data_IF_532486521207
#
_entry.id   IF_532486521207
#
_cell.length_a   1.000
_cell.length_b   1.000
_cell.length_c   1.000
_cell.angle_alpha   90.00
_cell.angle_beta   90.00
_cell.angle_gamma   90.00
#
_symmetry.space_group_name_H-M   'P 1'
#
loop_
_entity.id
_entity.type
_entity.pdbx_description
1 polymer ?
#
# COMPACT_ATOMS: atom_id res chain seq x y z
N UNK A 1 8.27 6.95 -0.13
CA UNK A 1 7.07 6.55 -0.17
C UNK A 1 6.06 7.33 -0.49
N UNK A 2 5.72 8.04 0.87
CA UNK A 2 4.92 8.83 0.46
C UNK A 2 5.94 10.39 0.02
N UNK A 3 6.68 10.26 -0.56
CA UNK A 3 7.90 11.69 -0.85
C UNK A 3 6.78 11.67 -2.78
N UNK A 4 7.56 13.25 -2.74
CA UNK A 4 7.12 13.47 -4.04
C UNK A 4 7.60 12.47 -5.26
N UNK A 5 8.89 11.38 -5.07
CA UNK A 5 9.56 10.45 -6.04
C UNK A 5 8.67 9.27 -5.97
N UNK A 6 7.50 9.26 -5.46
CA UNK A 6 6.81 7.95 -5.64
C UNK A 6 5.55 7.79 -6.61
N UNK A 7 6.10 6.89 -7.51
CA UNK A 7 4.68 6.44 -8.60
C UNK A 7 3.64 6.39 -7.69
N UNK A 8 2.17 6.77 -8.36
CA UNK A 8 1.54 6.61 -7.84
C UNK A 8 0.67 5.19 -7.91
N UNK A 9 0.10 5.19 -6.50
CA UNK A 9 -0.76 3.19 -6.35
C UNK A 9 -1.46 3.53 -5.28
N UNK A 10 -2.28 2.64 -5.17
CA UNK A 10 -3.57 2.24 -4.26
C UNK A 10 -2.66 2.34 -2.97
N UNK A 11 -1.75 1.95 -2.22
CA UNK A 11 -0.55 1.85 -1.43
C UNK A 11 -0.11 3.53 -0.97
N UNK A 12 0.27 3.81 -1.94
CA UNK A 12 0.11 5.57 -1.52
C UNK A 12 -1.29 6.49 -0.84
N UNK A 13 -1.85 6.21 -1.99
CA UNK A 13 -3.24 6.80 -1.93
C UNK A 13 -3.83 6.62 -0.22
N UNK A 14 -3.54 5.25 0.05
CA UNK A 14 -4.15 4.56 0.95
C UNK A 14 -2.63 5.65 2.22
N UNK A 15 -1.90 5.56 1.94
CA UNK A 15 -1.19 6.30 3.06
C UNK A 15 -0.97 7.87 2.95
N UNK A 16 -1.82 8.21 2.51
CA UNK A 16 -1.73 9.87 2.23
C UNK A 16 -3.05 10.29 2.76
N UNK A 17 -4.42 9.84 2.72
CA UNK A 17 -5.55 9.46 3.19
C UNK A 17 -5.36 9.34 4.59
N UNK A 18 -4.44 8.21 4.98
CA UNK A 18 -3.94 8.53 7.03
C UNK A 18 -2.78 9.45 7.03
N UNK A 19 -2.75 10.01 6.14
CA UNK A 19 -1.99 10.90 6.99
C UNK A 19 -2.39 12.65 7.43
N UNK A 20 -3.56 12.50 6.27
CA UNK A 20 -4.64 13.45 6.39
C UNK A 20 -5.35 13.32 7.50
N UNK A 21 -5.72 12.33 8.07
CA UNK A 21 -6.50 11.57 9.49
C UNK A 21 -6.13 12.38 10.82
N UNK A 22 -4.64 13.03 11.04
CA UNK A 22 -4.22 13.14 11.96
C UNK A 22 -3.49 14.67 12.21
N UNK A 23 -3.18 14.51 13.40
CA UNK A 23 -2.35 15.64 14.45
C UNK A 23 -0.76 15.81 13.70
N UNK A 24 -0.09 16.11 15.04
CA UNK A 24 1.54 16.28 14.43
C UNK A 24 2.64 14.82 14.09
N UNK A 25 1.99 13.47 14.49
CA UNK A 25 2.57 12.34 14.43
C UNK A 25 1.80 11.65 13.11
N UNK A 26 0.73 12.13 12.13
CA UNK A 26 0.07 11.28 11.20
C UNK A 26 1.22 11.20 10.49
N UNK A 27 2.01 11.58 9.58
CA UNK A 27 2.63 11.56 9.05
C UNK A 27 3.52 10.71 8.75
N UNK A 28 3.97 10.63 10.13
CA UNK A 28 5.06 9.07 11.02
C UNK A 28 4.66 8.07 10.86
N UNK A 29 3.18 8.04 11.37
CA UNK A 29 2.61 6.72 11.41
C UNK A 29 2.13 6.56 9.94
N UNK A 30 1.89 7.35 8.98
CA UNK A 30 1.65 6.92 7.59
C UNK A 30 2.41 6.27 7.04
N UNK A 31 3.63 6.83 7.32
CA UNK A 31 4.68 6.17 7.05
C UNK A 31 4.43 4.89 7.12
N UNK A 32 5.05 4.55 8.62
CA UNK A 32 5.43 3.52 8.80
C UNK A 32 3.57 2.12 8.74
N UNK A 33 3.14 2.76 8.58
CA UNK A 33 1.88 1.81 8.12
C UNK A 33 1.89 0.99 6.59
N UNK A 34 2.03 2.26 5.97
CA UNK A 34 2.83 1.69 4.30
C UNK A 34 4.11 0.95 4.14
N UNK A 35 5.11 1.03 5.16
CA UNK A 35 6.08 0.54 4.81
C UNK A 35 5.46 -1.02 5.32
N UNK A 36 4.73 -1.07 6.53
CA UNK A 36 4.40 -2.67 6.91
C UNK A 36 3.98 -3.38 5.86
N UNK A 37 2.33 -2.74 5.30
CA UNK A 37 1.43 -2.95 4.23
C UNK A 37 2.65 -3.01 3.03
N UNK A 38 3.43 -2.74 2.90
CA UNK A 38 4.65 -3.16 1.34
C UNK A 38 5.18 -4.30 1.64
N UNK A 39 5.76 -4.35 3.34
CA UNK A 39 6.75 -5.73 3.22
C UNK A 39 5.60 -6.72 3.55
N UNK A 40 4.93 -7.41 3.58
CA UNK A 40 3.29 -7.78 3.39
C UNK A 40 3.03 -8.32 2.03
N UNK A 41 2.99 -7.31 1.08
CA UNK A 41 2.64 -7.53 -0.33
C UNK A 41 4.11 -8.49 -0.76
N UNK A 42 5.34 -7.60 -0.79
CA UNK A 42 6.81 -8.42 -1.37
C UNK A 42 6.39 -9.96 -0.96
N UNK A 43 6.40 -9.82 0.56
CA UNK A 43 6.34 -11.24 1.28
C UNK A 43 5.40 -12.23 1.11
N UNK A 44 4.09 -11.77 0.19
CA UNK A 44 3.13 -12.41 -0.31
C UNK A 44 3.84 -12.81 -2.29
N UNK A 45 4.21 -11.74 -2.75
CA UNK A 45 4.29 -12.11 -3.80
C UNK A 45 6.08 -12.52 -4.14
N UNK A 46 6.71 -12.72 -3.24
CA UNK A 46 7.78 -13.66 -2.96
C UNK A 46 7.23 -15.43 -3.02
N UNK A 47 6.11 -15.57 -1.98
CA UNK A 47 6.14 -16.66 -2.07
C UNK A 47 4.92 -17.52 -2.81
N UNK A 48 4.30 -16.46 -3.53
CA UNK A 48 3.29 -17.24 -4.82
C UNK A 48 3.93 -16.84 -6.50
N UNK A 49 5.15 -16.34 -5.95
CA UNK A 49 5.60 -15.62 -7.51
C UNK A 49 4.83 -14.57 -8.21
N UNK A 50 3.90 -14.13 -7.97
CA UNK A 50 2.89 -13.12 -8.56
C UNK A 50 3.82 -12.13 -8.78
N UNK A 51 3.27 -10.96 -10.07
CA UNK A 51 4.15 -9.95 -9.95
C UNK A 51 2.96 -9.02 -9.44
N UNK A 52 4.07 -7.61 -8.80
CA UNK A 52 3.11 -6.72 -8.03
C UNK A 52 2.21 -5.68 -9.27
N UNK A 53 1.19 -5.48 -8.30
CA UNK A 53 -0.39 -4.99 -9.38
C UNK A 53 -0.02 -3.55 -8.22
N UNK A 54 0.21 -1.87 -8.70
CA UNK A 54 0.19 -0.82 -8.01
C UNK A 54 -1.43 -0.41 -7.85
N UNK A 55 -2.31 -0.83 -9.00
CA UNK A 55 -3.91 -1.06 -8.43
C UNK A 55 -4.83 -2.46 -8.87
N UNK A 56 -4.56 -3.28 -7.72
CA UNK A 56 -5.43 -4.49 -7.82
C UNK A 56 -6.73 -4.19 -8.29
N UNK A 57 -6.71 -4.60 -9.30
CA UNK A 57 -8.58 -5.00 -9.69
C UNK A 57 -9.32 -6.07 -8.55
N UNK A 58 -9.94 -5.50 -7.04
CA UNK A 58 -10.83 -6.23 -6.22
C UNK A 58 -11.49 -6.84 -6.66
N UNK A 59 -12.04 -6.40 -7.81
CA UNK A 59 -13.47 -7.19 -8.02
C UNK A 59 -13.22 -8.24 -8.82
N UNK A 60 -12.12 -8.88 -9.42
CA UNK A 60 -12.14 -9.76 -9.77
C UNK A 60 -11.21 -11.23 -8.86
N UNK A 61 -11.05 -10.98 -8.09
CA UNK A 61 -10.54 -12.22 -6.88
C UNK A 61 -11.53 -12.65 -6.10
N UNK A 62 -12.58 -12.19 -6.17
CA UNK A 62 -14.21 -12.99 -5.32
C UNK A 62 -14.57 -13.83 -6.08
N UNK A 63 -14.47 -14.19 -7.56
CA UNK A 63 -14.91 -15.42 -8.36
C UNK A 63 -14.31 -16.55 -8.46
N UNK A 64 -13.13 -16.87 -7.47
CA UNK A 64 -12.50 -18.15 -7.32
C UNK A 64 -12.35 -18.65 -6.32
N UNK A 65 -13.06 -18.73 -5.24
CA UNK A 65 -13.35 -19.39 -4.05
C UNK A 65 -14.24 -20.37 -4.11
#
# INVERSE_FOLDING_TARGET
ILGPFGVDSELKQWGLRLAERGGANAKRRAVVAVARKLAVILHRLWSTGMLYEPFPNRALNEESV
#
